data_IF_836464895771
#
_entry.id   IF_836464895771
#
_cell.length_a   1.000
_cell.length_b   1.000
_cell.length_c   1.000
_cell.angle_alpha   90.00
_cell.angle_beta   90.00
_cell.angle_gamma   90.00
#
_symmetry.space_group_name_H-M   'P 1'
#
loop_
_entity.id
_entity.type
_entity.pdbx_description
1 polymer ?
#
# COMPACT_ATOMS: atom_id res chain seq x y z
N UNK A 1 -24.32 22.98 29.17
CA UNK A 1 -22.99 23.78 29.67
C UNK A 1 -21.99 22.91 30.77
N UNK A 2 -21.15 22.48 30.99
CA UNK A 2 -20.32 21.41 31.55
C UNK A 2 -19.34 22.33 32.54
N UNK A 3 -19.38 23.00 33.88
CA UNK A 3 -18.76 23.68 34.81
C UNK A 3 -17.96 23.10 35.54
N UNK A 4 -16.61 22.83 35.02
CA UNK A 4 -15.54 21.74 35.72
C UNK A 4 -15.12 23.16 36.80
N UNK A 5 -15.09 23.03 38.21
CA UNK A 5 -14.21 23.33 39.28
C UNK A 5 -13.46 22.82 39.17
N UNK A 6 -12.53 24.01 39.08
CA UNK A 6 -10.88 23.61 39.82
C UNK A 6 -10.76 23.86 41.33
N UNK A 7 -11.28 23.66 42.14
CA UNK A 7 -10.83 23.98 43.64
C UNK A 7 -9.41 24.29 43.78
N UNK A 8 -9.11 25.54 43.62
CA UNK A 8 -8.12 26.19 44.79
C UNK A 8 -8.86 26.89 45.98
N UNK A 9 -7.86 26.07 47.00
CA UNK A 9 -8.56 26.70 48.22
C UNK A 9 -8.44 28.00 48.63
N UNK A 10 -7.87 29.09 47.72
CA UNK A 10 -7.71 30.57 48.68
C UNK A 10 -7.69 31.75 47.55
N UNK A 11 -8.56 31.38 46.60
CA UNK A 11 -9.00 32.62 45.39
C UNK A 11 -10.74 32.27 44.76
N UNK A 12 -11.62 32.89 45.38
CA UNK A 12 -12.74 32.54 45.28
C UNK A 12 -13.52 32.39 43.24
N UNK A 13 -14.33 31.59 43.23
CA UNK A 13 -14.18 31.28 41.58
C UNK A 13 -14.45 32.17 40.59
N UNK A 14 -13.55 32.25 39.15
CA UNK A 14 -13.98 32.67 38.06
C UNK A 14 -14.29 31.96 37.33
N UNK A 15 -15.63 32.16 36.80
CA UNK A 15 -16.14 31.15 35.47
C UNK A 15 -15.04 31.61 33.97
N UNK A 16 -14.63 30.99 34.01
CA UNK A 16 -14.33 31.54 32.39
C UNK A 16 -15.28 31.16 31.36
N UNK A 17 -15.34 31.80 30.17
CA UNK A 17 -16.25 30.80 28.82
C UNK A 17 -15.73 30.29 28.18
N UNK A 18 -15.22 28.79 27.97
CA UNK A 18 -14.37 28.88 26.88
C UNK A 18 -14.57 28.03 25.61
N UNK A 19 -13.76 28.37 24.08
CA UNK A 19 -14.03 28.25 22.97
C UNK A 19 -14.28 26.53 23.28
N UNK A 20 -14.71 25.87 21.72
CA UNK A 20 -15.27 24.34 21.25
C UNK A 20 -13.61 23.93 21.46
N UNK A 21 -12.33 24.41 21.17
CA UNK A 21 -11.34 23.80 20.56
C UNK A 21 -10.69 23.63 21.73
N UNK A 22 -10.65 24.73 23.28
CA UNK A 22 -9.66 24.66 24.07
C UNK A 22 -10.82 23.42 24.88
N UNK A 23 -12.05 23.28 24.97
CA UNK A 23 -12.56 22.36 25.96
C UNK A 23 -12.00 21.00 24.87
N UNK A 24 -11.74 20.97 23.97
CA UNK A 24 -10.79 19.26 23.35
C UNK A 24 -9.41 18.67 23.50
N UNK A 25 -8.96 20.28 23.80
CA UNK A 25 -7.32 20.18 24.21
C UNK A 25 -7.68 19.64 25.87
N UNK A 26 -8.76 19.99 26.67
CA UNK A 26 -9.10 19.73 28.18
C UNK A 26 -9.41 18.46 28.03
N UNK A 27 -10.42 18.25 27.17
CA UNK A 27 -10.64 16.62 26.87
C UNK A 27 -9.53 15.33 26.68
N UNK A 28 -8.45 15.68 25.79
CA UNK A 28 -7.71 14.77 25.71
C UNK A 28 -6.74 14.64 26.62
N UNK A 29 -6.44 15.76 27.26
CA UNK A 29 -5.45 15.80 28.29
C UNK A 29 -6.17 15.30 29.66
N UNK A 30 -7.98 15.07 29.73
CA UNK A 30 -8.26 14.06 30.88
C UNK A 30 -8.23 13.21 30.59
N UNK A 31 -8.11 12.53 29.56
CA UNK A 31 -7.66 11.25 29.22
C UNK A 31 -6.44 10.44 29.40
N UNK A 32 -5.65 11.57 29.47
CA UNK A 32 -3.82 11.38 29.70
C UNK A 32 -4.18 11.00 31.54
N UNK A 33 -4.75 11.88 31.47
CA UNK A 33 -4.53 11.50 33.83
C UNK A 33 -5.69 10.31 33.76
N UNK A 34 -6.03 9.42 33.37
CA UNK A 34 -6.37 8.55 33.80
C UNK A 34 -5.34 7.35 33.72
N UNK A 35 -4.70 7.42 33.24
CA UNK A 35 -2.76 6.71 33.44
C UNK A 35 -1.85 7.19 34.18
N UNK A 36 -2.04 7.87 35.42
CA UNK A 36 -1.01 7.74 36.52
C UNK A 36 0.05 8.66 37.01
N UNK A 37 -0.17 9.00 35.71
CA UNK A 37 1.10 10.80 36.20
C UNK A 37 0.45 11.92 36.70
N UNK A 38 1.28 12.49 37.59
CA UNK A 38 1.33 13.28 38.85
C UNK A 38 2.17 14.04 37.96
N UNK A 39 2.26 14.83 37.22
CA UNK A 39 2.96 15.76 36.37
C UNK A 39 1.83 17.04 36.14
N UNK A 40 1.74 17.96 37.17
CA UNK A 40 1.36 18.93 36.64
C UNK A 40 2.40 19.94 35.76
N UNK A 41 1.73 20.32 34.42
CA UNK A 41 2.71 20.99 33.36
C UNK A 41 2.69 22.02 34.19
N UNK A 42 4.11 22.36 33.76
CA UNK A 42 4.98 23.99 34.52
C UNK A 42 4.83 24.67 33.57
N UNK A 43 4.36 26.04 34.25
CA UNK A 43 4.10 27.50 33.06
C UNK A 43 5.06 27.38 31.96
N UNK A 44 6.34 26.53 32.30
CA UNK A 44 7.03 27.01 30.95
C UNK A 44 6.91 25.95 29.70
N UNK A 45 5.62 24.94 30.06
CA UNK A 45 5.36 23.68 28.79
C UNK A 45 4.08 24.68 28.69
N UNK A 46 3.45 25.23 29.21
CA UNK A 46 2.12 26.46 28.51
C UNK A 46 2.83 27.19 27.23
N UNK A 47 4.15 27.95 28.21
CA UNK A 47 4.73 28.70 26.78
C UNK A 47 5.19 28.00 25.53
N UNK A 48 5.83 26.96 26.09
CA UNK A 48 6.11 26.27 24.70
C UNK A 48 5.57 25.70 23.74
N UNK A 49 3.91 25.55 23.68
CA UNK A 49 2.63 25.74 23.21
C UNK A 49 1.81 26.67 23.05
N UNK A 50 2.70 28.44 23.64
CA UNK A 50 1.94 29.34 22.83
C UNK A 50 2.46 29.50 21.78
N UNK A 51 1.84 29.86 20.69
CA UNK A 51 2.06 30.25 19.43
C UNK A 51 3.71 31.40 19.05
N UNK A 52 4.32 30.51 18.78
CA UNK A 52 5.52 31.83 18.52
C UNK A 52 4.99 33.01 18.01
N UNK A 53 5.61 34.39 18.73
CA UNK A 53 5.04 35.60 18.24
C UNK A 53 4.38 35.92 16.90
N UNK A 54 3.40 36.19 16.11
CA UNK A 54 2.54 35.95 14.99
C UNK A 54 3.54 37.50 14.98
N UNK A 55 3.97 37.46 13.70
CA UNK A 55 4.94 38.77 13.44
C UNK A 55 3.51 39.79 13.14
N UNK A 56 3.25 40.57 13.70
CA UNK A 56 2.06 41.33 13.62
C UNK A 56 2.05 41.97 11.77
N UNK A 57 0.99 41.24 11.57
CA UNK A 57 0.86 41.70 10.01
C UNK A 57 0.64 43.25 10.08
N UNK A 58 1.68 44.14 9.60
CA UNK A 58 1.88 45.22 9.55
C UNK A 58 2.02 45.36 8.13
N UNK A 59 0.84 46.24 7.84
CA UNK A 59 0.88 46.98 6.96
C UNK A 59 0.88 46.81 4.93
N UNK A 60 1.62 45.31 4.79
CA UNK A 60 1.89 45.21 3.35
C UNK A 60 0.62 43.53 3.16
N UNK A 61 -0.69 44.23 3.28
CA UNK A 61 -1.26 42.92 2.61
C UNK A 61 -1.62 42.75 1.76
N UNK A 62 -1.24 42.02 0.92
CA UNK A 62 -1.19 41.65 -0.53
C UNK A 62 -2.77 41.22 -1.22
N UNK A 63 -3.49 40.72 0.33
CA UNK A 63 -4.88 39.78 -0.21
C UNK A 63 -6.12 41.12 -0.75
N UNK A 64 -5.03 42.19 -0.17
CA UNK A 64 -6.43 43.23 -0.50
C UNK A 64 -6.01 43.75 -2.16
N UNK A 65 -5.24 43.61 -2.91
CA UNK A 65 -5.89 43.76 -4.15
C UNK A 65 -5.56 42.37 -4.87
N UNK A 66 -4.66 41.25 -4.25
CA UNK A 66 -4.74 39.81 -4.69
C UNK A 66 -6.14 39.34 -3.94
N UNK A 67 -7.25 38.92 -4.78
CA UNK A 67 -8.07 38.37 -3.69
C UNK A 67 -8.60 37.04 -4.37
N UNK A 68 -8.26 36.73 -5.73
CA UNK A 68 -8.02 35.36 -6.09
C UNK A 68 -7.15 34.77 -7.16
N UNK A 69 -6.27 34.28 -6.13
CA UNK A 69 -4.89 34.02 -6.32
C UNK A 69 -4.83 32.53 -7.46
N UNK A 70 -5.89 31.69 -7.07
CA UNK A 70 -5.78 30.50 -8.53
C UNK A 70 -6.12 31.07 -9.43
N UNK A 71 -7.10 32.17 -9.87
CA UNK A 71 -7.33 32.28 -11.45
C UNK A 71 -6.28 33.46 -11.72
N UNK A 72 -5.18 34.03 -11.19
CA UNK A 72 -4.32 34.80 -12.12
C UNK A 72 -3.36 33.59 -12.15
N UNK A 73 -3.07 32.65 -11.46
CA UNK A 73 -2.02 31.35 -11.77
C UNK A 73 -2.62 30.95 -13.10
N UNK A 74 -3.69 30.56 -13.26
CA UNK A 74 -4.03 30.16 -14.44
C UNK A 74 -4.00 30.83 -16.08
N UNK A 75 -4.83 32.15 -15.67
CA UNK A 75 -4.79 33.03 -16.81
C UNK A 75 -3.32 33.38 -17.07
N UNK A 76 -2.47 33.25 -16.87
CA UNK A 76 -1.03 33.93 -16.85
C UNK A 76 -0.18 32.56 -17.90
N UNK A 77 -0.79 30.71 -17.91
CA UNK A 77 -0.02 29.98 -18.25
C UNK A 77 -0.50 29.62 -19.67
N UNK A 78 0.00 29.58 -20.33
CA UNK A 78 -0.50 29.10 -21.92
C UNK A 78 -1.80 27.70 -21.66
N UNK A 79 -2.48 28.32 -22.28
CA UNK A 79 -3.44 26.70 -22.08
C UNK A 79 -3.00 25.51 -22.87
N UNK A 80 -2.48 24.63 -21.61
CA UNK A 80 -1.41 23.15 -21.82
C UNK A 80 -0.56 23.35 -20.97
N UNK A 81 -0.20 23.91 -20.22
CA UNK A 81 0.53 23.84 -19.31
C UNK A 81 1.35 22.79 -17.64
N UNK A 82 0.42 22.06 -17.99
CA UNK A 82 0.57 20.73 -17.27
C UNK A 82 1.87 20.04 -17.36
N UNK A 83 3.04 20.77 -16.82
CA UNK A 83 3.99 19.75 -17.12
C UNK A 83 4.79 20.68 -15.77
N UNK A 84 4.40 19.86 -14.66
CA UNK A 84 5.46 19.37 -13.59
C UNK A 84 5.43 20.01 -11.72
N UNK A 85 4.61 21.62 -11.92
CA UNK A 85 4.23 21.79 -10.69
C UNK A 85 2.98 21.39 -9.86
N UNK A 86 2.31 20.79 -8.87
CA UNK A 86 1.32 20.83 -8.65
C UNK A 86 1.35 21.83 -7.15
N UNK A 87 1.44 23.65 -7.74
CA UNK A 87 1.21 24.40 -6.91
C UNK A 87 0.11 24.54 -6.71
N UNK A 88 -0.48 25.11 -5.30
CA UNK A 88 -1.97 25.27 -5.03
C UNK A 88 -1.69 26.48 -3.76
N UNK A 89 -1.87 27.67 -4.28
CA UNK A 89 -2.00 28.95 -3.49
C UNK A 89 -3.00 28.47 -2.06
N UNK A 90 -3.69 27.78 -2.19
CA UNK A 90 -4.99 27.40 -1.42
C UNK A 90 -4.17 26.87 -0.26
N UNK A 91 -3.48 25.58 -0.51
CA UNK A 91 -2.81 25.14 0.48
C UNK A 91 -1.60 25.85 1.27
N UNK A 92 -0.97 26.17 0.63
CA UNK A 92 0.27 26.94 1.20
C UNK A 92 -0.17 28.05 2.45
N UNK A 93 -1.47 28.90 1.88
CA UNK A 93 -2.46 29.86 2.68
C UNK A 93 -2.45 28.69 4.04
N UNK A 94 -3.35 27.55 3.86
CA UNK A 94 -4.10 27.14 4.91
C UNK A 94 -2.89 26.97 5.81
N UNK A 95 -1.44 26.77 5.45
CA UNK A 95 -0.52 26.48 6.58
C UNK A 95 0.28 27.75 6.93
N UNK A 96 -0.53 29.18 6.49
CA UNK A 96 -0.18 30.53 6.33
C UNK A 96 1.31 30.35 6.20
N UNK A 97 1.95 30.17 4.98
CA UNK A 97 3.32 30.54 4.09
C UNK A 97 3.17 32.28 3.70
N UNK A 98 3.73 32.91 4.30
CA UNK A 98 4.06 34.26 3.66
C UNK A 98 4.20 34.33 2.47
N UNK A 99 3.90 35.20 1.32
CA UNK A 99 3.33 35.11 0.17
C UNK A 99 5.42 36.14 -0.11
N UNK A 100 5.91 36.68 0.68
CA UNK A 100 7.44 37.05 0.43
C UNK A 100 7.91 35.66 0.46
N UNK A 101 8.02 34.58 1.01
CA UNK A 101 8.64 33.62 1.18
C UNK A 101 9.03 33.01 -0.69
N UNK A 102 8.50 33.25 -1.73
CA UNK A 102 7.88 32.56 -2.93
C UNK A 102 7.94 34.52 -4.06
N UNK A 103 7.82 35.29 -3.30
CA UNK A 103 7.35 36.39 -4.44
C UNK A 103 7.91 37.55 -3.45
N UNK A 104 9.87 37.41 -4.14
CA UNK A 104 10.57 38.66 -3.59
C UNK A 104 10.33 39.39 -4.22
N UNK A 105 9.86 40.34 -5.33
CA UNK A 105 10.16 40.92 -5.68
C UNK A 105 8.33 41.22 -6.80
N UNK A 106 7.11 40.98 -6.12
CA UNK A 106 5.72 41.01 -6.68
C UNK A 106 5.28 41.68 -7.63
N UNK A 107 6.32 42.80 -7.88
CA UNK A 107 5.56 43.90 -9.16
C UNK A 107 6.54 44.20 -10.08
N UNK A 108 7.78 43.37 -10.07
CA UNK A 108 8.55 43.44 -11.27
C UNK A 108 8.34 42.08 -12.29
N UNK A 109 9.00 42.10 -13.56
CA UNK A 109 8.73 41.31 -14.73
C UNK A 109 9.07 40.35 -14.14
N UNK A 110 8.75 39.27 -13.60
CA UNK A 110 8.83 37.76 -13.67
C UNK A 110 7.37 37.13 -12.38
N UNK A 111 6.44 36.60 -12.87
CA UNK A 111 5.08 36.17 -11.71
C UNK A 111 5.40 35.22 -11.28
N UNK A 112 6.36 34.00 -11.58
CA UNK A 112 6.84 32.88 -10.95
C UNK A 112 7.61 33.11 -9.69
N UNK A 113 7.40 32.02 -8.88
CA UNK A 113 8.37 31.61 -7.91
C UNK A 113 9.29 30.72 -8.00
N UNK A 114 10.92 30.90 -8.34
CA UNK A 114 12.12 30.25 -8.64
C UNK A 114 11.92 28.55 -8.04
N UNK A 115 12.51 28.01 -8.89
CA UNK A 115 12.61 26.70 -8.12
C UNK A 115 13.24 26.67 -6.69
N UNK A 116 14.44 27.31 -6.52
CA UNK A 116 14.83 27.39 -4.98
C UNK A 116 14.05 27.86 -3.89
N UNK A 117 13.39 28.52 -4.21
CA UNK A 117 11.85 29.06 -3.36
C UNK A 117 11.48 27.74 -2.58
N UNK A 118 10.84 26.92 -3.36
CA UNK A 118 10.42 25.65 -3.23
C UNK A 118 11.60 24.48 -2.11
N UNK A 119 12.51 24.52 -2.38
CA UNK A 119 13.26 23.57 -1.70
C UNK A 119 13.59 23.63 -0.15
N UNK A 120 13.48 25.25 -0.20
CA UNK A 120 13.60 25.74 1.52
C UNK A 120 12.18 25.18 2.49
N UNK A 121 11.19 24.30 1.68
CA UNK A 121 10.05 24.19 2.03
C UNK A 121 10.10 22.67 2.22
N UNK A 122 10.25 22.16 0.25
CA UNK A 122 9.79 20.91 0.38
C UNK A 122 11.07 20.01 -0.16
N UNK A 123 12.42 19.50 0.69
CA UNK A 123 13.44 19.20 0.87
C UNK A 123 13.43 17.94 -0.29
N UNK A 124 11.88 17.57 -0.66
CA UNK A 124 11.74 16.49 -1.92
C UNK A 124 12.53 16.76 -3.22
N UNK A 125 12.71 16.49 -4.06
CA UNK A 125 13.24 16.94 -5.36
C UNK A 125 11.70 16.84 -6.25
N UNK A 126 11.04 17.98 -6.83
CA UNK A 126 9.72 18.15 -7.76
C UNK A 126 10.15 18.26 -8.70
N UNK A 127 9.62 18.00 -10.24
CA UNK A 127 8.23 16.48 -9.68
C UNK A 127 9.43 15.21 -9.62
N UNK A 128 8.90 14.42 -9.14
CA UNK A 128 9.62 13.08 -7.90
C UNK A 128 10.66 12.53 -9.21
N UNK A 129 11.80 12.06 -8.83
CA UNK A 129 12.39 11.24 -9.26
C UNK A 129 12.45 10.39 -10.96
N UNK A 130 12.64 10.06 -11.58
CA UNK A 130 11.88 9.19 -12.65
C UNK A 130 11.67 7.80 -12.08
N UNK A 131 12.40 7.28 -11.81
CA UNK A 131 12.79 6.38 -10.67
C UNK A 131 11.77 6.26 -9.45
N UNK A 132 10.85 7.16 -9.40
CA UNK A 132 10.11 7.81 -8.06
C UNK A 132 9.61 6.00 -7.83
N UNK A 133 8.28 5.25 -8.68
CA UNK A 133 8.25 4.47 -8.42
C UNK A 133 8.91 2.96 -7.75
N UNK A 134 9.76 2.76 -8.45
CA UNK A 134 11.03 2.12 -7.64
C UNK A 134 11.61 2.73 -6.75
N UNK A 135 11.61 3.71 -6.43
CA UNK A 135 12.61 4.37 -5.22
C UNK A 135 11.49 4.45 -3.94
N UNK A 136 10.97 4.67 -4.26
CA UNK A 136 9.80 6.00 -3.11
C UNK A 136 9.62 4.48 -1.69
N UNK A 137 9.60 3.48 -1.73
CA UNK A 137 9.02 2.75 -1.25
C UNK A 137 10.43 1.81 -0.23
N UNK A 138 11.81 1.98 -1.10
CA UNK A 138 12.65 1.07 -0.73
C UNK A 138 12.97 1.74 0.63
N UNK A 139 13.48 0.41 1.91
CA UNK A 139 13.89 0.73 2.49
C UNK A 139 13.25 1.74 3.99
N UNK A 140 11.65 2.29 3.51
CA UNK A 140 11.21 2.81 4.45
C UNK A 140 10.01 2.32 5.35
N UNK A 141 9.93 2.90 6.28
CA UNK A 141 9.02 2.26 7.64
C UNK A 141 7.61 3.38 7.42
N UNK A 142 6.88 3.06 8.14
CA UNK A 142 5.65 3.46 7.81
C UNK A 142 6.04 5.23 9.05
N UNK A 143 6.76 5.32 9.18
CA UNK A 143 7.15 7.04 9.69
C UNK A 143 8.07 8.08 9.00
N UNK A 144 8.38 7.32 7.64
CA UNK A 144 9.42 7.62 6.70
C UNK A 144 8.10 8.49 5.44
N UNK A 145 7.20 7.72 5.79
CA UNK A 145 5.19 8.58 5.02
C UNK A 145 4.78 9.88 5.58
N UNK A 146 5.53 9.87 6.93
CA UNK A 146 4.62 11.31 7.79
C UNK A 146 4.81 12.59 6.79
N UNK A 147 6.27 12.70 5.95
CA UNK A 147 6.53 13.89 5.01
C UNK A 147 5.44 14.01 3.80
N UNK A 148 4.97 12.86 3.66
CA UNK A 148 4.18 13.10 2.32
C UNK A 148 2.72 13.49 2.43
N UNK A 149 2.14 12.79 3.60
CA UNK A 149 0.79 13.46 4.10
C UNK A 149 0.62 14.95 3.92
N UNK A 150 1.55 16.01 3.80
CA UNK A 150 1.05 17.43 3.34
C UNK A 150 0.58 17.84 2.28
N UNK A 151 1.22 16.75 1.60
CA UNK A 151 0.81 17.02 -0.29
C UNK A 151 -0.09 16.24 -0.63
N UNK A 152 0.34 14.73 -0.29
CA UNK A 152 -0.70 13.69 -1.12
C UNK A 152 -1.66 12.71 -0.09
N UNK A 153 -2.57 12.88 0.28
CA UNK A 153 -3.79 12.76 0.95
C UNK A 153 -3.62 10.67 0.73
N UNK A 154 -4.27 10.34 1.52
CA UNK A 154 -3.86 8.78 1.65
C UNK A 154 -4.63 7.67 0.62
N UNK A 155 -5.49 8.61 -0.30
CA UNK A 155 -6.33 8.11 -1.27
C UNK A 155 -5.44 7.91 -2.53
N UNK A 156 -4.44 9.50 -2.38
CA UNK A 156 -2.94 9.03 -3.43
C UNK A 156 -2.35 7.58 -3.44
N UNK A 157 -2.23 6.99 -2.03
CA UNK A 157 -1.62 5.78 -1.85
C UNK A 157 -2.11 4.55 -1.95
N UNK A 158 -3.27 5.30 -1.72
CA UNK A 158 -4.21 3.48 -2.66
C UNK A 158 -4.65 3.05 -3.53
N UNK A 159 -4.70 4.51 -4.54
CA UNK A 159 -4.59 4.31 -5.87
C UNK A 159 -3.86 3.54 -6.62
N UNK A 160 -2.53 3.58 -6.34
CA UNK A 160 -1.41 2.53 -6.64
C UNK A 160 -1.55 1.19 -5.94
N UNK A 161 -1.90 1.13 -4.53
CA UNK A 161 -0.94 0.14 -3.31
C UNK A 161 -2.57 -0.68 -3.30
N UNK A 162 -4.00 -0.09 -3.59
CA UNK A 162 -5.04 -1.43 -3.80
C UNK A 162 -5.34 -1.14 -2.16
N UNK A 163 -4.83 -0.64 -1.62
CA UNK A 163 -5.56 -0.79 -0.09
C UNK A 163 -4.48 -1.87 0.82
N UNK A 164 -3.47 -2.03 -0.15
CA UNK A 164 -2.71 -3.32 1.11
C UNK A 164 -1.66 -2.08 1.95
N UNK A 165 -1.31 -2.35 3.12
CA UNK A 165 -0.76 -1.55 4.12
C UNK A 165 0.98 -1.73 3.70
N UNK A 166 1.53 -0.16 3.43
CA UNK A 166 2.66 -0.19 2.75
C UNK A 166 3.56 0.89 4.11
N UNK A 167 4.49 0.16 4.52
CA UNK A 167 5.21 -1.01 4.14
C UNK A 167 4.42 -2.35 4.32
N UNK A 168 4.13 -3.26 3.82
CA UNK A 168 4.11 -4.47 4.70
C UNK A 168 4.26 -4.39 5.63
N UNK A 169 3.52 -4.99 6.58
CA UNK A 169 3.48 -5.56 7.83
C UNK A 169 4.70 -6.57 8.29
N UNK A 170 5.29 -6.66 9.38
CA UNK A 170 6.70 -7.83 9.49
C UNK A 170 5.89 -9.34 9.22
N UNK A 171 4.74 -9.52 10.17
CA UNK A 171 3.93 -10.58 9.49
C UNK A 171 3.00 -11.21 8.35
N UNK A 172 3.07 -10.15 7.67
CA UNK A 172 2.59 -10.21 5.86
C UNK A 172 2.54 -11.24 5.52
N UNK A 173 3.81 -12.31 5.60
CA UNK A 173 3.49 -13.90 4.90
C UNK A 173 2.28 -14.40 5.77
N UNK A 174 2.40 -14.28 6.66
CA UNK A 174 0.96 -14.90 7.47
C UNK A 174 -0.80 -14.12 6.54
N UNK A 175 -0.62 -13.33 6.17
CA UNK A 175 -2.00 -12.89 5.52
C UNK A 175 -1.60 -12.87 3.88
N UNK A 176 -0.63 -12.72 3.47
CA UNK A 176 -0.46 -12.89 2.00
C UNK A 176 -1.43 -13.60 1.28
N UNK A 177 -1.92 -14.50 1.44
CA UNK A 177 -2.64 -15.53 0.64
C UNK A 177 -3.89 -14.66 0.45
N UNK A 178 -4.41 -13.86 1.71
CA UNK A 178 -6.21 -13.55 1.56
C UNK A 178 -5.59 -11.96 1.08
N UNK A 179 -4.28 -11.66 0.83
CA UNK A 179 -4.12 -10.36 0.33
C UNK A 179 -4.08 -10.68 -1.14
N UNK A 180 -3.61 -11.68 -1.50
CA UNK A 180 -3.74 -12.03 -3.02
C UNK A 180 -4.68 -12.42 -3.59
N UNK A 181 -5.53 -13.27 -2.49
CA UNK A 181 -6.75 -13.05 -3.22
C UNK A 181 -7.64 -12.38 -3.04
N UNK A 182 -7.54 -11.05 -2.55
CA UNK A 182 -8.38 -9.44 -2.86
C UNK A 182 -7.46 -8.87 -3.83
N UNK A 183 -6.49 -8.45 -4.05
CA UNK A 183 -5.80 -8.26 -4.76
C UNK A 183 -4.65 -8.42 -6.05
N UNK A 184 -5.14 -9.51 -6.93
CA UNK A 184 -4.30 -10.35 -7.41
C UNK A 184 -3.35 -9.67 -8.22
N UNK A 185 -4.02 -8.54 -8.88
CA UNK A 185 -3.08 -7.68 -9.72
C UNK A 185 -2.12 -6.64 -9.25
N UNK A 186 -2.17 -6.85 -8.04
CA UNK A 186 -1.75 -5.44 -6.83
C UNK A 186 -0.14 -5.86 -6.74
N UNK A 187 0.38 -7.00 -6.91
CA UNK A 187 1.40 -7.98 -6.25
C UNK A 187 2.44 -7.30 -7.12
N UNK A 188 2.19 -7.76 -8.64
CA UNK A 188 2.85 -7.81 -10.09
C UNK A 188 3.32 -6.02 -10.35
N UNK A 189 3.05 -5.37 -9.78
CA UNK A 189 3.27 -4.13 -10.24
C UNK A 189 4.67 -3.70 -9.31
N UNK A 190 5.03 -3.85 -8.43
CA UNK A 190 6.29 -4.29 -7.22
C UNK A 190 6.91 -5.20 -7.56
N UNK A 191 6.33 -6.46 -7.34
CA UNK A 191 7.30 -7.86 -7.38
C UNK A 191 7.25 -8.60 -8.51
N UNK A 192 8.36 -8.87 -9.18
CA UNK A 192 8.88 -9.91 -9.89
C UNK A 192 8.38 -11.42 -9.85
N UNK A 193 8.36 -11.83 -10.90
CA UNK A 193 8.07 -13.69 -10.53
C UNK A 193 9.08 -14.31 -9.66
N UNK A 194 10.42 -13.62 -10.14
CA UNK A 194 11.66 -14.08 -9.10
C UNK A 194 11.37 -14.04 -7.62
N UNK A 195 10.78 -12.71 -7.10
CA UNK A 195 10.60 -12.71 -5.75
C UNK A 195 9.89 -13.80 -5.27
N UNK A 196 8.90 -14.05 -5.98
CA UNK A 196 7.64 -15.04 -5.89
C UNK A 196 8.66 -16.80 -5.60
N UNK A 197 9.37 -16.88 -6.62
CA UNK A 197 10.01 -18.00 -6.71
C UNK A 197 10.79 -18.50 -5.41
N UNK A 198 11.47 -17.44 -5.12
CA UNK A 198 12.99 -17.52 -4.00
C UNK A 198 12.07 -17.88 -3.08
N UNK A 199 10.74 -18.04 -2.65
CA UNK A 199 10.30 -18.85 -1.28
C UNK A 199 9.05 -19.91 -1.68
N UNK A 200 8.17 -19.63 -2.65
CA UNK A 200 7.24 -20.78 -3.40
C UNK A 200 8.14 -21.62 -4.00
N UNK A 201 9.38 -21.14 -4.86
CA UNK A 201 10.22 -22.76 -5.53
C UNK A 201 9.14 -23.10 -6.60
N UNK A 202 7.83 -22.14 -7.19
CA UNK A 202 7.13 -22.62 -8.50
C UNK A 202 6.54 -21.45 -8.79
N UNK A 203 6.03 -21.24 -10.08
CA UNK A 203 5.25 -19.74 -10.32
C UNK A 203 3.67 -19.86 -9.48
N UNK A 204 3.82 -19.05 -8.63
CA UNK A 204 2.02 -18.48 -7.96
C UNK A 204 1.82 -17.00 -8.41
N UNK A 205 0.12 -17.26 -8.96
CA UNK A 205 -0.74 -18.55 -8.49
C UNK A 205 -0.44 -19.38 -9.49
N UNK A 206 -0.56 -20.49 -9.61
CA UNK A 206 -0.18 -21.78 -10.66
C UNK A 206 -0.99 -21.21 -12.06
N UNK A 207 -0.18 -21.24 -13.19
CA UNK A 207 -0.41 -20.65 -13.91
C UNK A 207 -1.67 -21.63 -14.88
N UNK A 208 -2.20 -21.56 -15.26
CA UNK A 208 -3.66 -21.89 -15.79
C UNK A 208 -3.35 -23.61 -16.50
N UNK A 209 -2.27 -23.66 -17.43
CA UNK A 209 -2.12 -24.66 -18.03
C UNK A 209 -0.68 -25.71 -16.75
N UNK A 210 -0.74 -25.28 -15.73
CA UNK A 210 -0.33 -26.56 -14.19
C UNK A 210 -0.79 -27.77 -14.28
N UNK A 211 -1.89 -28.11 -14.52
CA UNK A 211 -1.98 -29.57 -14.62
C UNK A 211 -1.50 -30.52 -15.86
N UNK A 212 -1.35 -29.21 -16.67
CA UNK A 212 -0.18 -30.52 -18.25
C UNK A 212 0.82 -30.30 -17.51
N UNK A 213 1.59 -29.62 -16.55
CA UNK A 213 2.91 -28.96 -16.58
C UNK A 213 3.45 -29.70 -15.46
N UNK A 214 2.56 -29.94 -14.42
CA UNK A 214 2.99 -30.39 -12.76
C UNK A 214 3.65 -31.52 -13.00
N UNK A 215 3.29 -32.52 -13.30
CA UNK A 215 4.67 -34.12 -13.51
C UNK A 215 5.74 -33.83 -14.01
N UNK A 216 6.35 -32.68 -14.72
CA UNK A 216 7.63 -32.69 -14.83
C UNK A 216 8.26 -32.05 -13.51
N UNK A 217 7.61 -30.59 -12.48
CA UNK A 217 7.82 -30.38 -12.04
C UNK A 217 7.78 -31.10 -10.54
N UNK A 218 7.00 -32.14 -10.46
CA UNK A 218 7.19 -33.42 -9.02
C UNK A 218 8.17 -34.56 -9.51
N UNK A 219 8.76 -34.54 -10.55
CA UNK A 219 9.63 -35.84 -11.00
C UNK A 219 10.89 -34.64 -10.31
N UNK A 220 11.14 -33.36 -10.68
CA UNK A 220 12.70 -32.74 -10.56
C UNK A 220 12.56 -32.32 -8.67
N UNK A 221 11.48 -32.02 -7.86
CA UNK A 221 11.29 -32.01 -6.80
C UNK A 221 9.82 -31.83 -6.12
N UNK A 222 9.09 -33.09 -5.65
CA UNK A 222 7.83 -33.51 -4.96
C UNK A 222 7.47 -32.81 -3.52
N UNK A 223 8.59 -32.17 -3.00
CA UNK A 223 8.75 -31.69 -1.66
C UNK A 223 7.73 -30.07 -1.83
N UNK A 224 8.29 -29.66 -2.98
CA UNK A 224 7.98 -28.16 -3.00
C UNK A 224 6.21 -28.37 -2.91
N UNK A 225 5.56 -29.37 -3.25
CA UNK A 225 3.99 -29.20 -3.46
C UNK A 225 3.73 -29.66 -1.67
N UNK A 226 4.40 -30.63 -1.23
CA UNK A 226 4.57 -30.82 0.38
C UNK A 226 4.73 -29.05 1.15
N UNK A 227 4.92 -28.00 0.58
CA UNK A 227 5.05 -26.90 1.51
C UNK A 227 3.95 -26.14 1.70
N UNK A 228 3.03 -26.20 0.90
CA UNK A 228 1.37 -25.89 1.09
C UNK A 228 0.20 -27.37 0.93
N UNK A 229 0.95 -28.00 0.56
CA UNK A 229 -0.10 -29.39 -0.01
C UNK A 229 -0.19 -30.31 1.20
N UNK A 230 -1.03 -30.70 1.58
CA UNK A 230 -0.83 -32.18 2.27
C UNK A 230 -0.67 -33.58 0.61
N UNK A 231 0.43 -33.71 0.89
CA UNK A 231 0.98 -34.35 -0.19
C UNK A 231 0.36 -35.93 -0.69
N UNK A 232 -0.39 -36.64 0.05
CA UNK A 232 -0.78 -37.94 -0.46
C UNK A 232 -2.32 -37.60 -0.95
N UNK A 233 -3.15 -36.46 0.15
CA UNK A 233 -4.27 -36.04 -0.18
C UNK A 233 -4.26 -35.41 -1.73
N UNK A 234 -3.50 -34.33 -1.63
CA UNK A 234 -3.33 -33.54 -3.15
C UNK A 234 -3.34 -34.30 -4.02
N UNK A 235 -2.33 -35.36 -4.53
CA UNK A 235 -2.32 -35.77 -5.53
C UNK A 235 -3.01 -37.26 -5.67
N UNK A 236 -4.00 -38.18 -4.37
CA UNK A 236 -4.57 -38.99 -4.53
C UNK A 236 -5.93 -37.88 -4.81
N UNK A 237 -6.21 -36.99 -4.90
CA UNK A 237 -7.68 -36.02 -5.31
C UNK A 237 -7.97 -36.52 -6.71
N UNK A 238 -7.50 -36.18 -7.77
CA UNK A 238 -6.96 -36.27 -8.52
C UNK A 238 -6.38 -37.64 -9.66
N UNK A 239 -5.18 -37.95 -9.09
CA UNK A 239 -4.41 -39.03 -9.65
C UNK A 239 -5.29 -40.75 -9.28
N UNK A 240 -5.60 -41.35 -7.99
CA UNK A 240 -5.97 -42.36 -7.95
C UNK A 240 -4.95 -43.08 -8.35
N UNK A 241 -3.90 -43.25 -8.77
CA UNK A 241 -2.96 -43.94 -9.34
C UNK A 241 -1.87 -43.75 -8.72
N UNK A 242 -0.98 -44.51 -8.95
CA UNK A 242 0.73 -44.18 -8.82
C UNK A 242 1.14 -43.55 -9.82
N UNK A 243 1.97 -42.36 -9.33
CA UNK A 243 2.81 -41.32 -10.09
C UNK A 243 4.15 -41.57 -9.83
N UNK A 244 5.12 -41.71 -11.19
CA UNK A 244 4.88 -41.61 -12.21
C UNK A 244 4.34 -43.22 -12.21
N UNK A 245 3.84 -43.61 -13.43
CA UNK A 245 3.45 -44.73 -13.71
C UNK A 245 4.80 -45.98 -13.68
N UNK A 246 4.39 -47.49 -13.19
CA UNK A 246 5.27 -48.21 -12.81
C UNK A 246 5.92 -48.36 -14.19
N UNK A 247 7.01 -48.61 -14.39
CA UNK A 247 7.20 -50.20 -15.76
C UNK A 247 6.47 -50.83 -16.11
N UNK A 248 5.75 -51.59 -14.73
CA UNK A 248 5.04 -52.82 -15.24
C UNK A 248 3.84 -52.26 -15.31
N UNK A 249 3.55 -51.05 -15.47
CA UNK A 249 1.95 -50.24 -15.91
C UNK A 249 0.99 -51.05 -16.91
N UNK A 250 2.13 -51.07 -18.19
CA UNK A 250 0.90 -51.84 -19.31
C UNK A 250 0.39 -53.34 -19.13
N UNK A 251 1.00 -54.23 -17.99
CA UNK A 251 1.15 -55.28 -18.02
C UNK A 251 -0.41 -54.91 -16.63
N UNK A 252 -0.09 -54.27 -15.76
CA UNK A 252 -1.26 -54.00 -15.15
C UNK A 252 -2.53 -53.31 -15.15
N UNK A 253 -2.33 -52.38 -16.57
CA UNK A 253 -3.53 -51.10 -16.50
C UNK A 253 -4.80 -52.15 -16.45
N UNK A 254 -5.09 -53.24 -17.29
CA UNK A 254 -6.56 -53.76 -17.31
C UNK A 254 -7.05 -54.10 -16.25
N UNK A 255 -6.22 -54.34 -15.02
CA UNK A 255 -6.96 -54.70 -14.10
C UNK A 255 -6.98 -53.00 -13.02
N UNK A 256 -6.74 -52.07 -13.18
CA UNK A 256 -6.36 -50.69 -12.71
C UNK A 256 -7.58 -50.31 -13.68
N UNK A 257 -7.25 -50.17 -14.45
CA UNK A 257 -8.73 -49.84 -14.95
C UNK A 257 -10.07 -50.24 -14.99
N UNK A 258 -10.04 -51.43 -14.39
CA UNK A 258 -11.28 -51.95 -13.90
C UNK A 258 -11.78 -51.18 -12.30
N UNK A 259 -10.63 -51.11 -11.88
CA UNK A 259 -10.53 -50.78 -10.81
C UNK A 259 -10.97 -49.16 -10.16
N UNK A 260 -10.20 -48.41 -10.94
CA UNK A 260 -10.11 -47.00 -10.72
C UNK A 260 -11.44 -46.40 -12.02
N UNK A 261 -11.63 -46.51 -12.48
CA UNK A 261 -12.66 -46.32 -14.11
C UNK A 261 -11.74 -46.04 -15.28
N UNK A 262 -12.26 -45.34 -16.64
CA UNK A 262 -11.85 -45.18 -17.31
C UNK A 262 -11.80 -44.30 -17.25
N UNK A 263 -12.75 -43.24 -16.84
CA UNK A 263 -12.79 -41.69 -16.49
C UNK A 263 -10.66 -41.22 -15.69
N UNK A 264 -10.72 -41.94 -14.93
CA UNK A 264 -9.32 -41.40 -14.26
C UNK A 264 -8.50 -41.35 -15.19
N UNK A 265 -8.07 -42.06 -16.24
CA UNK A 265 -6.93 -42.08 -17.04
C UNK A 265 -7.27 -40.91 -18.08
N UNK A 266 -9.06 -40.87 -18.51
CA UNK A 266 -9.12 -39.34 -20.01
C UNK A 266 -8.60 -38.04 -18.89
N UNK A 267 -8.72 -38.01 -17.38
CA UNK A 267 -8.09 -36.77 -17.02
C UNK A 267 -6.59 -36.06 -17.54
N UNK A 268 -5.87 -37.41 -18.11
CA UNK A 268 -4.61 -36.99 -18.65
C UNK A 268 -4.11 -37.42 -19.83
N UNK A 269 -4.97 -38.63 -20.10
CA UNK A 269 -4.64 -39.10 -21.17
C UNK A 269 -5.58 -38.69 -22.09
N UNK A 270 -5.50 -38.42 -23.65
CA UNK A 270 -6.68 -38.62 -24.44
C UNK A 270 -7.23 -39.66 -24.90
N UNK A 271 -8.13 -40.16 -25.10
CA UNK A 271 -9.07 -41.05 -25.52
C UNK A 271 -8.74 -42.02 -26.62
N UNK A 272 -8.30 -41.14 -27.60
CA UNK A 272 -7.73 -41.25 -29.52
C UNK A 272 -6.29 -42.49 -28.91
N UNK A 273 -5.52 -42.14 -27.81
CA UNK A 273 -4.35 -42.70 -27.75
C UNK A 273 -4.72 -44.50 -27.18
N UNK A 274 -5.53 -44.37 -26.02
CA UNK A 274 -5.89 -45.63 -25.98
C UNK A 274 -6.72 -45.98 -26.86
N UNK A 275 -7.26 -45.99 -27.67
CA UNK A 275 -8.33 -46.47 -28.74
C UNK A 275 -6.73 -46.92 -30.16
N UNK A 276 -5.90 -46.04 -30.67
CA UNK A 276 -4.79 -46.10 -31.22
C UNK A 276 -3.91 -47.47 -30.97
N UNK A 277 -3.72 -47.67 -29.83
CA UNK A 277 -2.47 -48.71 -29.35
C UNK A 277 -3.80 -49.55 -29.00
N UNK A 278 -5.33 -49.96 -28.52
CA UNK A 278 -6.08 -51.07 -28.69
C UNK A 278 -6.67 -51.52 -29.60
N UNK A 279 -6.58 -50.68 -31.33
CA UNK A 279 -6.38 -51.48 -32.05
C UNK A 279 -5.22 -51.82 -32.55
N UNK A 280 -4.49 -51.26 -32.74
CA UNK A 280 -2.99 -52.26 -32.95
C UNK A 280 -2.99 -53.57 -32.65
N UNK A 281 -3.57 -53.70 -31.08
CA UNK A 281 -3.36 -54.88 -30.37
C UNK A 281 -4.71 -55.72 -30.20
N UNK A 282 -5.32 -55.65 -31.05
CA UNK A 282 -7.15 -56.22 -31.14
C UNK A 282 -7.03 -58.02 -31.67
N UNK A 283 -5.70 -57.87 -32.26
CA UNK A 283 -5.64 -59.62 -32.84
C UNK A 283 -4.62 -60.23 -31.61
N UNK A 284 -4.20 -59.79 -31.02
CA UNK A 284 -3.21 -60.27 -29.65
C UNK A 284 -3.66 -60.64 -28.45
N UNK A 285 -4.55 -60.55 -28.24
CA UNK A 285 -5.64 -60.87 -26.81
C UNK A 285 -6.16 -62.20 -26.76
N UNK A 286 -5.55 -63.17 -26.50
CA UNK A 286 -6.56 -64.24 -26.31
C UNK A 286 -5.94 -65.05 -25.30
#
# INVERSE_FOLDING_TARGET
IIVFGLADKDTGMAVMNLSTKEKLVILVFALIFVAGCKATPTRQFVESIAEPPQPKLAEKSCDRCHGDFEKSATEFLPAGGDRGMRFSHEAHRLVKVACEICHHEGHKIDPLPKSEDCYGCHPYELPHPLDWKESHGKGRTAFDLVPCYPCHPADDCISCHGGLTMPHPANFWKIHPAALAKYPTSCDSCHTQDFCINCHKIPMPHPADFPAQHGKLALTDKGVCANCHEEEKICWDCHKLEMPHPKTFLVAHNRLTKKVGEDACDRCHYREDCNACHQAHKGHGK
#
